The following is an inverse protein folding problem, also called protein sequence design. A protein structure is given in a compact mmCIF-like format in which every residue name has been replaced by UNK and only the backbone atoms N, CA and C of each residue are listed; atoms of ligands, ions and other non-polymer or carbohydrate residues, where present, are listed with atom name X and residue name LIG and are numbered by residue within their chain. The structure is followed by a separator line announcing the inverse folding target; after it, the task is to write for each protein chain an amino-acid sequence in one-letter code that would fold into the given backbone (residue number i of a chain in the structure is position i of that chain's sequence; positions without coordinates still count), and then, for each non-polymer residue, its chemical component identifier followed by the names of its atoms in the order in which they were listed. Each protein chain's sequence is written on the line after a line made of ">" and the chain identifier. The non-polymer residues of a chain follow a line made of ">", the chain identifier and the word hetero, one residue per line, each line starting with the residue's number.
data_IF_503131106947
#
_entry.id   IF_503131106947
#
_cell.length_a   1.000
_cell.length_b   1.000
_cell.length_c   1.000
_cell.angle_alpha   90.00
_cell.angle_beta   90.00
_cell.angle_gamma   90.00
#
_symmetry.space_group_name_H-M   'P 1'
#
loop_
_entity.id
_entity.type
_entity.pdbx_description
1 polymer ?
#
# COMPACT_ATOMS: atom_id res chain seq x y z
N UNK A 1 4.28 -6.26 -21.02
CA UNK A 1 3.14 -6.27 -20.25
C UNK A 1 2.73 -7.75 -19.20
N UNK A 2 2.46 -7.35 -18.18
CA UNK A 2 2.42 -9.00 -17.31
C UNK A 2 0.81 -9.31 -17.71
N UNK A 3 0.74 -10.83 -17.80
CA UNK A 3 -0.33 -11.55 -17.90
C UNK A 3 -1.05 -11.94 -16.42
N UNK A 4 -2.30 -11.00 -16.39
CA UNK A 4 -2.38 -11.05 -14.83
C UNK A 4 -3.81 -11.96 -14.94
N UNK A 5 -3.83 -12.64 -16.26
CA UNK A 5 -6.09 -13.59 -15.95
C UNK A 5 -5.23 -14.53 -15.36
N UNK A 6 -4.43 -15.53 -14.84
CA UNK A 6 -4.34 -16.16 -13.70
C UNK A 6 -4.55 -15.61 -12.21
N UNK A 7 -4.53 -14.75 -11.85
CA UNK A 7 -4.71 -13.90 -10.31
C UNK A 7 -5.88 -13.92 -10.13
N UNK A 8 -6.28 -14.97 -8.96
CA UNK A 8 -7.39 -14.64 -8.56
C UNK A 8 -7.84 -13.28 -7.26
N UNK A 9 -6.42 -13.40 -6.45
CA UNK A 9 -6.28 -12.51 -5.85
C UNK A 9 -6.64 -10.78 -6.32
N UNK A 10 -7.97 -10.40 -5.56
CA UNK A 10 -8.89 -9.09 -5.95
C UNK A 10 -7.61 -7.84 -5.57
N UNK A 11 -7.28 -8.03 -4.80
CA UNK A 11 -6.00 -6.82 -4.20
C UNK A 11 -4.94 -6.42 -5.07
N UNK A 12 -4.48 -7.19 -5.43
CA UNK A 12 -2.96 -7.57 -6.71
C UNK A 12 -4.22 -6.46 -7.76
N UNK A 13 -5.12 -7.57 -8.54
CA UNK A 13 -5.75 -7.09 -9.86
C UNK A 13 -5.96 -5.47 -9.54
N UNK A 14 -6.65 -5.05 -8.58
CA UNK A 14 -6.61 -3.51 -8.55
C UNK A 14 -5.72 -2.99 -8.39
N UNK A 15 -4.53 -3.55 -7.58
CA UNK A 15 -3.41 -2.58 -7.39
C UNK A 15 -2.56 -2.25 -9.00
N UNK A 16 -2.33 -3.51 -9.67
CA UNK A 16 -2.07 -3.19 -11.08
C UNK A 16 -2.59 -2.24 -11.82
N UNK A 17 -4.06 -2.45 -11.70
CA UNK A 17 -4.87 -1.41 -12.52
C UNK A 17 -4.76 0.17 -12.28
N UNK A 18 -3.63 0.05 -11.17
CA UNK A 18 -3.50 1.73 -11.34
C UNK A 18 -1.87 1.87 -11.31
N UNK A 19 -1.50 1.36 -12.16
CA UNK A 19 -0.27 1.26 -12.27
C UNK A 19 -0.14 2.52 -13.30
N UNK A 20 1.20 3.91 -13.32
CA UNK A 20 0.72 4.80 -14.02
C UNK A 20 -0.39 6.25 -13.08
N UNK A 21 -1.01 5.48 -12.00
CA UNK A 21 -1.92 6.73 -11.40
C UNK A 21 -1.28 7.39 -10.71
N UNK A 22 -1.77 8.42 -10.17
CA UNK A 22 -1.32 9.55 -9.72
C UNK A 22 -0.08 10.41 -9.06
N UNK A 23 -0.39 11.30 -8.39
CA UNK A 23 0.63 11.89 -8.35
C UNK A 23 0.54 12.08 -6.82
N UNK A 24 2.08 11.65 -6.17
CA UNK A 24 1.97 11.53 -4.53
C UNK A 24 1.68 12.98 -3.61
N UNK A 25 0.82 12.90 -2.96
CA UNK A 25 -0.37 13.62 -2.32
C UNK A 25 -0.47 13.83 -1.31
N UNK A 26 0.11 14.88 -0.31
CA UNK A 26 -0.22 15.48 1.05
C UNK A 26 -1.54 16.08 1.94
N UNK A 27 -1.09 16.49 3.01
CA UNK A 27 -2.55 17.19 3.32
C UNK A 27 -3.80 17.24 2.47
N UNK A 28 -4.11 18.46 1.57
CA UNK A 28 -5.86 18.04 1.79
C UNK A 28 -5.54 17.17 0.29
N UNK A 29 -4.39 17.36 -0.34
CA UNK A 29 -4.36 16.42 -1.94
C UNK A 29 -4.10 14.90 -1.46
N UNK A 30 -4.02 14.26 -0.66
CA UNK A 30 -4.21 13.00 -0.02
C UNK A 30 -5.49 12.45 -0.72
N UNK A 31 -6.53 13.36 -0.88
CA UNK A 31 -7.79 12.80 -1.14
C UNK A 31 -8.31 13.34 -2.68
N UNK A 32 -7.77 13.75 -3.47
CA UNK A 32 -7.50 14.32 -4.58
C UNK A 32 -8.08 13.09 -5.69
N UNK A 33 -8.47 12.24 -5.47
CA UNK A 33 -8.01 10.71 -6.40
C UNK A 33 -9.21 10.83 -7.09
N UNK A 34 -10.10 11.86 -6.82
CA UNK A 34 -11.55 11.36 -7.45
C UNK A 34 -12.21 10.57 -6.55
N UNK A 35 -13.41 9.61 -7.62
CA UNK A 35 -13.67 8.37 -6.56
C UNK A 35 -12.98 6.77 -6.73
N UNK A 36 -12.98 6.33 -5.73
CA UNK A 36 -12.29 4.69 -5.40
C UNK A 36 -13.02 3.98 -6.64
N UNK A 37 -14.73 4.13 -6.93
CA UNK A 37 -14.82 3.45 -8.01
C UNK A 37 -14.43 4.12 -9.31
N UNK A 38 -13.82 5.03 -9.46
CA UNK A 38 -13.71 6.15 -10.66
C UNK A 38 -12.66 6.57 -10.65
N UNK A 39 -11.20 6.12 -9.94
CA UNK A 39 -10.19 6.84 -9.76
C UNK A 39 -9.35 8.32 -10.89
N UNK A 40 -9.62 8.89 -10.73
CA UNK A 40 -8.32 10.68 -11.48
C UNK A 40 -7.43 9.55 -11.85
N UNK A 41 -6.72 9.15 -12.91
CA UNK A 41 -5.33 9.05 -13.05
C UNK A 41 -4.52 10.10 -13.01
N UNK A 42 -4.99 11.28 -12.82
CA UNK A 42 -3.96 12.45 -12.90
C UNK A 42 -4.42 13.14 -11.48
N UNK A 43 -5.05 12.53 -10.60
CA UNK A 43 -5.51 13.21 -9.30
C UNK A 43 -4.30 12.72 -8.18
N UNK A 44 -4.55 12.82 -7.13
CA UNK A 44 -3.20 12.79 -5.77
C UNK A 44 -3.75 12.12 -4.99
N UNK A 45 -3.43 10.83 -4.33
CA UNK A 45 -3.04 10.32 -2.69
C UNK A 45 -2.10 10.14 -2.34
N UNK A 46 -1.67 9.31 -1.26
CA UNK A 46 -0.47 9.38 -0.55
C UNK A 46 -0.47 7.35 -0.38
N UNK A 47 0.58 7.15 0.39
CA UNK A 47 0.70 5.61 -0.14
C UNK A 47 -0.74 4.71 1.02
N UNK A 48 -0.74 4.92 2.08
CA UNK A 48 -1.87 4.48 2.70
C UNK A 48 -3.12 4.91 1.96
N UNK A 49 -3.12 6.30 1.44
CA UNK A 49 -4.67 6.14 0.51
C UNK A 49 -4.55 4.65 -0.70
N UNK A 50 -3.84 5.27 -1.48
CA UNK A 50 -3.71 4.07 -2.01
C UNK A 50 -3.84 2.72 -1.62
N UNK A 51 -3.15 2.30 -1.02
CA UNK A 51 -4.00 0.72 -0.06
C UNK A 51 -4.81 0.70 -0.11
N UNK A 52 -5.94 1.94 0.23
CA UNK A 52 -7.51 1.67 1.12
C UNK A 52 -8.25 2.10 -0.38
N UNK A 53 -7.80 2.67 -1.53
CA UNK A 53 -8.81 2.81 -2.80
C UNK A 53 -8.15 1.39 -3.50
N UNK A 54 -7.22 0.70 -3.23
CA UNK A 54 -7.21 -0.48 -3.55
C UNK A 54 -7.76 -1.41 -2.77
N UNK A 55 -7.29 -1.57 -1.66
CA UNK A 55 -8.94 -2.71 -0.76
C UNK A 55 -10.22 -2.38 -0.80
N UNK A 56 -11.10 -1.00 -1.02
CA UNK A 56 -12.12 -0.59 -1.41
C UNK A 56 -12.49 -1.21 -2.56
N UNK A 57 -11.55 -1.43 -3.80
CA UNK A 57 -12.27 -1.43 -4.99
C UNK A 57 -12.06 -3.04 -5.04
N UNK A 58 -11.21 -3.85 -4.26
CA UNK A 58 -11.26 -5.27 -3.80
C UNK A 58 -12.61 -6.13 -3.37
N UNK A 59 -13.29 -4.92 -2.81
CA UNK A 59 -14.64 -5.47 -1.75
C UNK A 59 -14.46 -5.52 -0.31
N UNK A 60 -13.18 -5.10 0.03
CA UNK A 60 -12.72 -5.29 1.56
C UNK A 60 -13.11 -4.36 2.38
N UNK A 61 -13.95 -4.51 3.65
CA UNK A 61 -14.58 -3.53 4.68
C UNK A 61 -14.07 -2.36 5.24
N UNK A 62 -13.63 -1.89 4.31
CA UNK A 62 -12.90 -0.73 5.23
C UNK A 62 -13.48 0.68 5.01
N UNK A 63 -13.00 1.80 5.51
CA UNK A 63 -13.93 2.84 6.26
C UNK A 63 -13.85 4.14 5.00
N UNK A 64 -14.74 4.85 5.18
CA UNK A 64 -15.76 5.76 4.04
C UNK A 64 -14.05 7.21 3.78
N UNK A 65 -13.39 7.19 4.63
CA UNK A 65 -11.77 7.91 4.97
C UNK A 65 -10.94 7.11 4.64
N UNK A 66 -9.56 7.32 3.41
CA UNK A 66 -8.91 7.37 3.51
C UNK A 66 -8.25 6.73 4.51
N UNK A 67 -7.09 6.06 4.84
CA UNK A 67 -6.36 5.31 5.78
C UNK A 67 -5.09 6.41 5.84
N UNK A 68 -4.63 6.46 7.18
CA UNK A 68 -3.32 7.06 7.71
C UNK A 68 -2.45 5.65 8.13
N UNK A 69 -1.31 5.77 7.27
CA UNK A 69 -0.19 4.38 7.79
C UNK A 69 -0.28 4.08 9.89
N UNK A 70 -0.14 4.94 10.36
CA UNK A 70 -0.04 4.47 12.34
C UNK A 70 -1.59 3.62 12.28
N UNK A 71 -3.04 4.78 11.91
CA UNK A 71 -3.88 3.43 12.07
C UNK A 71 -3.98 2.30 11.46
N UNK A 72 -3.44 2.25 10.19
CA UNK A 72 -3.38 1.29 9.80
C UNK A 72 -2.25 0.25 10.73
N UNK A 73 -1.34 0.46 10.95
CA UNK A 73 -0.48 -0.61 11.59
C UNK A 73 -0.85 -0.82 12.93
N UNK A 74 -1.34 -0.10 13.68
CA UNK A 74 -2.28 -0.25 15.00
C UNK A 74 -3.51 -0.82 14.94
N UNK A 75 -4.24 -1.27 13.60
CA UNK A 75 -5.24 -2.34 13.30
C UNK A 75 -5.04 -3.81 13.13
N UNK A 76 -3.59 -3.84 12.24
CA UNK A 76 -3.06 -5.43 12.06
C UNK A 76 -2.26 -5.21 13.27
N UNK A 77 -2.01 -4.78 14.43
CA UNK A 77 -1.57 -5.06 15.57
C UNK A 77 -2.64 -5.68 16.24
N UNK A 78 -3.76 -5.09 16.43
CA UNK A 78 -5.07 -5.06 17.89
C UNK A 78 -6.28 -5.41 17.01
N UNK A 79 -6.98 -4.70 16.46
CA UNK A 79 -8.73 -4.39 15.80
C UNK A 79 -8.54 -5.18 15.60
N UNK A 80 -7.83 -5.65 14.54
CA UNK A 80 -8.27 -6.42 13.14
C UNK A 80 -9.51 -6.31 11.90
N UNK A 81 -9.92 -5.17 12.14
CA UNK A 81 -11.07 -4.49 11.50
C UNK A 81 -10.92 -4.55 10.33
N UNK A 82 -9.50 -4.48 9.41
CA UNK A 82 -9.22 -4.02 8.08
C UNK A 82 -8.28 -4.91 7.56
N UNK A 83 -7.33 -4.87 8.94
CA UNK A 83 -5.76 -5.38 8.50
C UNK A 83 -5.58 -6.44 9.86
N UNK A 84 -4.86 -8.05 9.55
CA UNK A 84 -4.24 -8.52 10.15
C UNK A 84 -2.95 -9.03 10.38
N UNK A 85 -2.11 -8.58 11.27
CA UNK A 85 -0.53 -8.76 11.19
C UNK A 85 -0.16 -10.27 10.83
N UNK A 86 0.70 -10.70 9.62
CA UNK A 86 1.08 -12.25 10.01
C UNK A 86 2.61 -12.08 9.68
N UNK A 87 2.96 -13.19 10.30
CA UNK A 87 4.22 -13.51 10.00
C UNK A 87 4.59 -13.18 8.94
N UNK A 88 6.64 -12.85 8.62
CA UNK A 88 7.57 -12.73 6.71
C UNK A 88 7.02 -14.11 6.16
N UNK A 89 7.49 -15.29 7.21
CA UNK A 89 7.03 -16.54 6.71
C UNK A 89 5.87 -16.65 5.51
N UNK A 90 4.55 -16.09 6.02
CA UNK A 90 3.18 -16.58 5.61
C UNK A 90 2.65 -15.32 4.13
N UNK A 91 4.07 -14.15 4.20
CA UNK A 91 3.50 -13.58 3.25
C UNK A 91 3.06 -13.91 2.17
N UNK A 92 1.94 -13.61 0.98
CA UNK A 92 1.84 -13.72 -0.31
C UNK A 92 1.48 -12.61 -1.16
N UNK A 93 1.38 -12.75 -2.18
CA UNK A 93 0.96 -11.38 -3.14
C UNK A 93 -0.64 -11.11 -2.61
N UNK A 94 -0.57 -9.57 -2.75
CA UNK A 94 -2.00 -8.96 -2.59
C UNK A 94 -1.85 -8.52 -0.77
N UNK A 95 -0.69 -9.08 0.29
CA UNK A 95 -1.04 -8.86 1.74
C UNK A 95 -0.14 -7.32 1.18
N UNK A 96 -0.40 -6.51 2.61
CA UNK A 96 -0.25 -5.06 3.19
C UNK A 96 1.59 -5.15 3.72
N UNK A 97 2.39 -4.35 3.08
CA UNK A 97 3.39 -4.13 3.91
C UNK A 97 3.42 -2.16 4.19
N UNK A 98 3.64 -2.14 5.82
CA UNK A 98 3.23 -1.17 6.50
C UNK A 98 4.61 -0.80 7.45
N UNK A 99 5.22 0.44 6.90
CA UNK A 99 6.40 0.94 7.89
C UNK A 99 5.46 1.66 8.73
N UNK A 100 5.97 2.09 9.99
CA UNK A 100 6.19 3.27 10.83
C UNK A 100 6.88 3.52 12.10
N UNK A 101 7.77 4.53 11.83
CA UNK A 101 8.91 5.00 12.98
C UNK A 101 8.69 6.25 13.58
N UNK A 102 7.46 6.42 13.81
CA UNK A 102 6.89 7.42 14.34
C UNK A 102 5.06 7.91 14.44
N UNK A 103 5.21 9.23 13.95
CA UNK A 103 3.60 9.36 13.86
C UNK A 103 3.24 8.99 12.51
N UNK A 104 3.96 8.23 11.42
CA UNK A 104 3.06 7.64 10.60
C UNK A 104 2.75 8.32 9.27
N UNK A 105 3.37 9.62 8.81
CA UNK A 105 2.98 10.31 8.01
C UNK A 105 4.10 10.80 7.61
N UNK A 106 4.09 11.03 6.14
CA UNK A 106 5.76 11.79 5.39
C UNK A 106 6.82 10.76 5.61
N UNK A 107 8.05 11.14 5.86
CA UNK A 107 9.17 10.58 5.82
C UNK A 107 9.05 9.60 7.39
N UNK A 108 7.83 9.39 8.11
CA UNK A 108 7.64 8.54 9.42
C UNK A 108 6.91 7.38 9.10
N UNK A 109 6.49 6.96 7.90
CA UNK A 109 5.18 6.35 7.36
C UNK A 109 5.51 5.69 6.01
N UNK A 110 5.27 4.14 5.77
CA UNK A 110 4.68 4.34 4.43
C UNK A 110 4.52 2.33 4.30
N UNK A 111 3.38 2.80 3.34
CA UNK A 111 2.73 1.34 3.23
C UNK A 111 2.41 0.82 1.35
N UNK A 112 2.56 0.05 1.05
CA UNK A 112 2.84 -0.86 0.28
C UNK A 112 1.62 -2.30 -0.32
N UNK A 113 1.70 -2.72 -1.06
CA UNK A 113 0.89 -3.69 -1.67
C UNK A 113 2.00 -4.97 -2.41
N UNK A 114 2.48 -6.24 -1.60
CA UNK A 114 3.10 -7.13 -2.13
C UNK A 114 2.50 -7.72 -3.38
N UNK A 115 3.77 -7.72 -4.57
CA UNK A 115 3.58 -8.16 -6.05
C UNK A 115 4.04 -9.00 -6.32
N UNK A 116 4.29 -10.07 -5.32
CA UNK A 116 4.50 -11.22 -6.42
C UNK A 116 5.45 -12.37 -4.59
N UNK A 117 6.21 -13.44 -5.41
CA UNK A 117 6.49 -14.09 -3.98
C UNK A 117 7.50 -13.28 -3.01
N UNK A 118 7.53 -13.83 -1.39
CA UNK A 118 8.33 -13.04 -0.69
C UNK A 118 9.85 -13.50 -0.95
N UNK A 119 10.40 -12.40 -1.01
CA UNK A 119 11.97 -12.37 -1.63
C UNK A 119 12.79 -11.34 -0.54
N UNK A 120 12.43 -11.27 1.05
CA UNK A 120 13.03 -10.48 1.67
C UNK A 120 13.10 -8.81 0.88
N UNK A 121 14.05 -8.47 1.09
CA UNK A 121 14.59 -6.97 0.48
C UNK A 121 14.07 -6.62 -0.64
N UNK A 122 13.61 -8.00 -1.90
CA UNK A 122 14.04 -7.88 -3.18
C UNK A 122 12.36 -8.15 -3.58
N UNK A 123 11.83 -8.33 -2.54
CA UNK A 123 9.95 -8.63 -2.51
C UNK A 123 9.42 -7.53 -3.55
N UNK A 124 8.97 -7.96 -4.84
CA UNK A 124 8.05 -6.74 -5.71
C UNK A 124 7.21 -6.35 -5.07
N UNK A 125 6.68 -5.09 -4.84
CA UNK A 125 5.92 -4.30 -4.32
C UNK A 125 4.78 -3.43 -5.31
N UNK A 126 3.98 -3.21 -5.09
CA UNK A 126 3.28 -1.71 -5.83
C UNK A 126 2.89 -1.14 -4.59
N UNK A 127 3.31 0.52 -5.14
CA UNK A 127 3.25 1.65 -4.20
C UNK A 127 3.39 2.99 -4.65
N UNK A 128 2.47 3.92 -3.95
CA UNK A 128 2.80 5.27 -4.45
C UNK A 128 3.77 6.19 -3.62
N UNK A 129 4.89 6.64 -4.36
CA UNK A 129 6.06 7.70 -3.63
C UNK A 129 6.94 6.05 -2.93
N UNK A 130 7.71 6.58 -2.15
CA UNK A 130 8.68 5.33 -1.30
C UNK A 130 10.02 5.64 -2.30
N UNK A 131 10.20 5.65 -3.65
CA UNK A 131 11.13 6.21 -4.39
C UNK A 131 11.09 7.83 -4.60
N UNK A 132 12.42 8.09 -4.31
CA UNK A 132 12.67 9.89 -4.43
C UNK A 132 12.56 9.44 -5.98
N UNK A 133 12.37 10.74 -6.43
CA UNK A 133 11.90 11.01 -7.88
C UNK A 133 10.53 10.37 -8.63
N UNK A 134 9.67 9.36 -7.58
CA UNK A 134 8.55 8.93 -8.52
C UNK A 134 7.70 8.99 -7.64
N UNK A 135 5.90 9.56 -8.33
CA UNK A 135 5.35 10.15 -7.52
C UNK A 135 3.78 9.84 -8.18
N UNK A 136 4.09 8.69 -8.81
CA UNK A 136 3.06 7.94 -9.38
C UNK A 136 2.82 6.53 -8.77
N UNK A 137 1.58 5.63 -8.62
CA UNK A 137 1.65 4.27 -8.60
C UNK A 137 2.65 3.33 -9.16
N UNK A 138 3.48 3.01 -8.65
CA UNK A 138 4.54 2.22 -9.54
C UNK A 138 5.03 0.92 -8.80
N UNK A 139 6.04 0.05 -9.29
CA UNK A 139 6.65 -1.10 -9.21
C UNK A 139 8.02 -0.72 -8.62
N UNK A 140 8.54 -1.25 -7.43
CA UNK A 140 9.97 -1.59 -6.98
C UNK A 140 10.02 -2.63 -6.07
N UNK A 141 10.83 -3.08 -5.48
CA UNK A 141 11.76 -3.79 -4.51
C UNK A 141 11.38 -2.87 -2.91
N UNK A 142 10.66 -3.63 -2.24
CA UNK A 142 11.02 -3.78 -0.50
C UNK A 142 12.45 -2.47 -0.17
N UNK A 143 13.58 -3.33 -0.14
CA UNK A 143 14.98 -2.63 -0.53
C UNK A 143 15.06 -0.95 -1.07
N UNK A 144 14.49 -1.16 -2.53
CA UNK A 144 14.36 0.51 -3.16
C UNK A 144 13.32 1.40 -2.30
N UNK A 145 12.09 1.29 -1.57
CA UNK A 145 11.52 1.89 -1.99
C UNK A 145 11.67 2.04 -0.10
N UNK A 146 11.97 1.49 0.66
CA UNK A 146 12.06 1.93 2.13
C UNK A 146 13.62 2.56 1.78
N UNK A 147 13.43 3.92 2.39
CA UNK A 147 14.24 5.29 2.67
C UNK A 147 15.31 4.28 3.88
N UNK A 148 16.64 4.85 3.85
CA UNK A 148 17.66 4.32 5.05
C UNK A 148 16.61 5.06 6.50
N UNK A 149 16.10 5.68 6.28
CA UNK A 149 15.19 6.04 7.96
C UNK A 149 14.12 4.98 8.36
N UNK A 150 13.49 4.34 7.25
CA UNK A 150 12.00 3.30 7.14
C UNK A 150 12.72 2.07 7.02
N UNK A 151 14.11 1.90 6.27
CA UNK A 151 14.84 0.62 7.15
C UNK A 151 15.25 0.31 7.89
N UNK A 152 15.55 1.56 8.94
CA UNK A 152 15.64 1.26 10.25
C UNK A 152 14.03 0.52 11.11
N UNK A 153 13.41 0.78 10.50
CA UNK A 153 11.77 0.76 11.26
C UNK A 153 10.94 -0.79 10.91
N UNK A 154 10.39 -1.18 12.20
CA UNK A 154 10.16 -2.50 12.07
C UNK A 154 9.04 -2.41 11.03
N UNK A 155 9.14 -3.34 10.03
CA UNK A 155 8.49 -4.09 8.94
C UNK A 155 6.98 -4.67 9.61
N UNK A 156 5.53 -4.22 9.64
CA UNK A 156 4.46 -4.43 9.97
C UNK A 156 3.54 -5.08 9.01
N UNK A 157 3.90 -6.81 8.55
CA UNK A 157 3.27 -7.20 7.46
C UNK A 157 2.03 -7.86 7.88
N UNK A 158 1.00 -7.43 6.91
CA UNK A 158 -0.78 -7.33 7.08
C UNK A 158 -1.38 -8.00 5.98
N UNK A 159 -2.41 -8.33 6.19
CA UNK A 159 -3.48 -9.50 5.20
C UNK A 159 -4.91 -8.33 6.16
N UNK A 160 -5.49 -8.17 4.14
CA UNK A 160 -6.33 -7.76 4.21
C UNK A 160 -7.77 -8.45 5.08
N UNK A 161 -8.57 -8.44 6.08
CA UNK A 161 -9.62 -9.20 6.60
C UNK A 161 -10.88 -8.81 5.98
N UNK A 162 -12.02 -9.86 6.45
CA UNK A 162 -13.29 -9.21 5.40
C UNK A 162 -14.49 -8.77 6.08
#
# INVERSE_FOLDING_TARGET
>A
MFDDSGYHNRVIKNARKLLGYFTYGTGAYRTNFGSWRHPNKNGSTDCSGFVWIVMKRAGYRVGNAPFFTLPMERDAKSTHGYLKKISAKNIRPGDIVIVNTGNGVGQNGHAAIVDGKYDGWDTQIIEEGGNLGVDDVHRSSLGSSLSDKLAKGRITYARPVK
#
